data_IF_612065436386
#
_entry.id   IF_612065436386
#
_cell.length_a   1.000
_cell.length_b   1.000
_cell.length_c   1.000
_cell.angle_alpha   90.00
_cell.angle_beta   90.00
_cell.angle_gamma   90.00
#
_symmetry.space_group_name_H-M   'P 1'
#
loop_
_entity.id
_entity.type
_entity.pdbx_description
1 polymer ?
#
# COMPACT_ATOMS: atom_id res chain seq x y z
N UNK A 1 -15.31 -17.21 22.34
CA UNK A 1 -15.45 -15.51 21.28
C UNK A 1 -15.36 -14.80 20.04
N UNK A 2 -16.01 -14.49 19.57
CA UNK A 2 -16.49 -14.15 18.08
C UNK A 2 -15.19 -13.43 17.68
N UNK A 3 -14.76 -13.63 16.64
CA UNK A 3 -13.40 -13.20 15.65
C UNK A 3 -13.67 -11.88 14.93
N UNK A 4 -12.73 -11.04 15.00
CA UNK A 4 -12.57 -9.53 13.91
C UNK A 4 -12.88 -10.03 12.81
N UNK A 5 -13.98 -9.45 12.31
CA UNK A 5 -14.94 -9.17 11.38
C UNK A 5 -13.63 -8.97 10.29
N UNK A 6 -13.36 -9.98 9.52
CA UNK A 6 -12.75 -9.60 8.35
C UNK A 6 -13.73 -8.56 7.26
N UNK A 7 -13.59 -6.88 7.19
CA UNK A 7 -14.44 -6.10 6.31
C UNK A 7 -14.50 -6.41 4.93
N UNK A 8 -15.34 -6.96 4.23
CA UNK A 8 -15.06 -7.11 2.69
C UNK A 8 -14.12 -6.29 2.47
N UNK A 9 -13.64 -6.50 0.67
CA UNK A 9 -12.60 -5.19 0.84
C UNK A 9 -13.10 -4.14 -0.01
N UNK A 10 -14.22 -4.91 -0.50
CA UNK A 10 -15.57 -3.72 -1.32
C UNK A 10 -15.81 -2.95 -0.31
N UNK A 11 -16.22 -3.55 1.24
CA UNK A 11 -16.37 -2.16 1.67
C UNK A 11 -15.67 -1.43 2.41
N UNK A 12 -14.32 -1.21 2.18
CA UNK A 12 -13.13 -0.95 2.70
C UNK A 12 -13.36 0.37 1.49
N UNK A 13 -13.30 0.02 0.20
CA UNK A 13 -13.07 1.08 -1.02
C UNK A 13 -14.05 1.91 -0.87
N UNK A 14 -15.82 1.49 -0.48
CA UNK A 14 -16.84 2.00 -0.44
C UNK A 14 -16.30 3.37 1.09
N UNK A 15 -16.01 2.54 2.18
CA UNK A 15 -15.88 3.65 2.90
C UNK A 15 -14.48 4.73 2.75
N UNK A 16 -13.44 4.20 1.92
CA UNK A 16 -12.14 5.50 1.59
C UNK A 16 -13.04 6.14 0.39
N UNK A 17 -13.54 6.43 -0.52
CA UNK A 17 -14.89 6.77 -1.19
C UNK A 17 -15.57 8.11 -0.26
N UNK A 18 -16.29 7.46 0.45
CA UNK A 18 -17.21 7.97 1.04
C UNK A 18 -15.99 9.11 1.85
N UNK A 19 -15.39 9.17 2.63
CA UNK A 19 -13.84 9.84 3.07
C UNK A 19 -13.83 10.66 2.47
N UNK A 20 -13.13 10.54 1.38
CA UNK A 20 -12.76 11.70 0.29
C UNK A 20 -13.81 12.66 -0.20
N UNK A 21 -15.07 12.30 -0.09
CA UNK A 21 -16.33 12.85 -0.26
C UNK A 21 -16.54 14.22 0.58
N UNK A 22 -16.24 13.56 1.85
CA UNK A 22 -16.36 14.58 3.05
C UNK A 22 -15.23 15.22 3.02
N UNK A 23 -13.92 14.94 2.65
CA UNK A 23 -13.06 16.09 2.64
C UNK A 23 -13.08 17.34 1.47
N UNK A 24 -13.94 16.72 0.73
CA UNK A 24 -13.90 17.46 -0.41
C UNK A 24 -15.35 19.04 0.19
N UNK A 25 -16.26 18.04 1.06
CA UNK A 25 -16.94 18.76 0.98
C UNK A 25 -16.42 19.85 2.09
N UNK A 26 -15.80 19.53 3.13
CA UNK A 26 -15.05 20.55 4.15
C UNK A 26 -14.55 21.77 2.92
N UNK A 27 -13.57 21.05 2.27
CA UNK A 27 -12.67 21.97 1.28
C UNK A 27 -13.36 22.80 1.19
N UNK A 28 -14.97 22.36 0.21
CA UNK A 28 -15.67 23.48 -0.26
C UNK A 28 -16.27 24.53 0.77
N UNK A 29 -16.29 24.12 1.93
CA UNK A 29 -17.09 24.84 2.77
C UNK A 29 -18.58 24.39 2.86
N UNK A 30 -18.69 23.33 2.21
CA UNK A 30 -20.25 22.99 2.28
C UNK A 30 -20.71 22.42 3.88
N UNK A 31 -19.98 21.93 4.50
CA UNK A 31 -19.68 21.79 6.32
C UNK A 31 -18.67 22.44 6.85
N UNK A 32 -18.92 22.97 7.59
CA UNK A 32 -18.26 23.88 8.55
C UNK A 32 -17.41 23.15 9.60
N UNK A 33 -18.21 22.00 10.06
CA UNK A 33 -17.42 20.88 11.16
C UNK A 33 -17.11 19.61 11.16
N UNK A 34 -16.01 18.85 11.30
CA UNK A 34 -15.38 17.47 10.63
C UNK A 34 -16.49 16.26 11.11
N UNK A 35 -17.03 17.06 12.41
CA UNK A 35 -18.48 16.03 12.94
C UNK A 35 -19.78 15.80 12.32
N UNK A 36 -19.58 17.14 11.78
CA UNK A 36 -20.95 17.21 10.40
C UNK A 36 -20.61 16.33 9.48
N UNK A 37 -19.62 16.44 8.71
CA UNK A 37 -18.98 15.36 7.75
C UNK A 37 -18.94 14.16 7.73
N UNK A 38 -18.39 13.64 8.75
CA UNK A 38 -18.40 12.29 9.60
C UNK A 38 -19.97 11.95 10.01
N UNK A 39 -21.02 12.36 10.10
CA UNK A 39 -22.00 11.92 10.25
C UNK A 39 -22.92 11.78 9.35
N UNK A 40 -22.56 12.82 8.05
CA UNK A 40 -23.45 13.17 6.60
C UNK A 40 -22.72 12.40 5.58
N UNK A 41 -21.33 11.78 6.01
CA UNK A 41 -21.56 10.84 5.48
C UNK A 41 -20.95 9.22 5.72
N UNK A 42 -21.58 9.17 6.78
CA UNK A 42 -21.43 7.89 7.84
C UNK A 42 -19.62 7.01 8.04
N UNK A 43 -18.98 8.12 8.21
CA UNK A 43 -17.51 7.75 8.30
C UNK A 43 -17.23 7.71 9.97
N UNK A 44 -16.72 7.06 10.62
CA UNK A 44 -15.71 6.99 11.61
C UNK A 44 -14.61 8.68 11.62
N UNK A 45 -15.23 9.54 12.59
CA UNK A 45 -14.86 10.56 13.04
C UNK A 45 -13.30 10.84 12.57
N UNK A 46 -12.58 9.34 13.50
CA UNK A 46 -11.07 9.34 13.89
C UNK A 46 -10.36 8.97 12.09
N UNK A 47 -11.53 8.01 11.44
CA UNK A 47 -10.64 7.76 10.05
C UNK A 47 -10.87 9.04 9.14
N UNK A 48 -11.67 9.92 9.59
CA UNK A 48 -12.05 11.15 8.45
C UNK A 48 -10.73 12.05 8.99
N UNK A 49 -10.58 12.28 10.42
CA UNK A 49 -9.05 13.07 10.88
C UNK A 49 -8.25 12.68 10.76
N UNK A 50 -7.95 11.24 10.49
CA UNK A 50 -6.56 10.80 10.15
C UNK A 50 -6.37 11.20 8.63
N UNK A 51 -7.10 10.96 7.88
CA UNK A 51 -7.16 11.48 6.64
C UNK A 51 -6.77 13.25 6.17
N UNK A 52 -7.39 13.70 7.12
CA UNK A 52 -7.26 15.17 6.78
C UNK A 52 -5.77 15.59 7.49
N UNK A 53 -5.33 14.46 8.61
CA UNK A 53 -3.85 15.04 8.74
C UNK A 53 -2.65 14.04 7.72
N UNK A 54 -3.05 14.32 6.17
CA UNK A 54 -2.78 13.09 5.38
C UNK A 54 -2.18 12.12 5.74
N UNK A 55 -2.68 11.17 6.47
CA UNK A 55 -2.31 9.93 6.64
C UNK A 55 -3.20 9.23 5.68
N UNK A 56 -2.43 8.77 4.51
CA UNK A 56 -3.17 7.68 3.58
C UNK A 56 -3.79 6.22 3.95
N UNK A 57 -4.57 5.52 2.97
CA UNK A 57 -4.84 4.55 3.13
C UNK A 57 -3.99 3.54 3.59
N UNK A 58 -4.03 2.61 4.58
CA UNK A 58 -3.66 1.58 4.26
C UNK A 58 -3.05 0.43 3.18
N UNK A 59 -4.03 0.71 2.43
CA UNK A 59 -3.88 -0.10 1.19
C UNK A 59 -2.80 0.13 -0.20
N UNK A 60 -2.89 1.84 0.02
CA UNK A 60 -2.43 2.69 -0.53
C UNK A 60 -0.83 2.81 -0.28
N UNK A 61 -0.45 2.60 1.40
CA UNK A 61 0.54 2.62 1.91
C UNK A 61 1.40 1.31 2.08
N UNK A 62 2.74 1.87 1.52
CA UNK A 62 3.97 0.85 1.76
C UNK A 62 3.83 0.60 3.08
N UNK A 63 3.95 -1.05 3.37
CA UNK A 63 4.24 -1.53 4.58
C UNK A 63 5.70 -1.29 5.29
N UNK A 64 5.23 -1.74 6.22
CA UNK A 64 7.27 -1.02 7.29
C UNK A 64 8.22 -1.91 6.68
N UNK A 65 8.62 -3.24 6.51
CA UNK A 65 9.09 -4.27 6.36
C UNK A 65 9.76 -4.57 4.71
N UNK A 66 9.68 -3.74 3.83
CA UNK A 66 10.12 -4.16 2.83
C UNK A 66 11.88 -4.13 2.46
N UNK A 67 12.66 -5.15 1.99
CA UNK A 67 13.51 -5.36 1.84
C UNK A 67 14.63 -4.67 0.67
N UNK A 68 13.60 -4.33 -0.04
CA UNK A 68 14.15 -3.87 -1.39
C UNK A 68 13.50 -2.45 -1.43
N UNK A 69 14.38 -1.56 -1.88
CA UNK A 69 13.87 -0.61 -2.34
C UNK A 69 12.57 -0.32 -3.94
N UNK A 70 12.15 1.03 -3.84
CA UNK A 70 10.76 0.73 -4.71
C UNK A 70 11.70 1.04 -6.28
N UNK A 71 12.96 1.19 -6.57
CA UNK A 71 13.91 1.49 -7.65
C UNK A 71 14.37 -0.34 -7.63
N UNK A 72 14.71 -0.77 -6.85
CA UNK A 72 15.33 -2.22 -7.07
C UNK A 72 14.00 -2.97 -7.27
N UNK A 73 12.64 -3.07 -6.85
CA UNK A 73 11.33 -3.79 -7.21
C UNK A 73 10.85 -3.55 -8.49
N UNK A 74 11.02 -1.59 -8.87
CA UNK A 74 10.67 -1.62 -10.67
C UNK A 74 12.15 -1.92 -11.65
N UNK A 75 13.25 -2.16 -10.90
CA UNK A 75 14.07 -2.54 -12.29
C UNK A 75 13.79 -3.97 -12.07
N UNK A 76 13.59 -5.07 -11.08
CA UNK A 76 13.64 -6.53 -11.01
C UNK A 76 12.15 -6.95 -11.61
N UNK A 77 10.95 -5.90 -11.84
CA UNK A 77 9.58 -5.68 -12.14
C UNK A 77 9.95 -5.59 -14.32
N UNK A 78 10.90 -4.92 -14.64
CA UNK A 78 11.75 -4.73 -15.97
C UNK A 78 11.94 -5.99 -16.27
N UNK A 79 13.19 -6.44 -15.57
CA UNK A 79 13.61 -7.50 -15.54
C UNK A 79 13.05 -8.83 -16.28
N UNK A 80 12.09 -9.02 -14.68
CA UNK A 80 11.04 -9.89 -15.19
C UNK A 80 9.98 -10.14 -16.80
N UNK A 81 9.64 -8.96 -16.73
CA UNK A 81 8.87 -8.52 -18.68
C UNK A 81 9.69 -9.18 -19.52
N UNK A 82 10.87 -8.54 -19.15
CA UNK A 82 11.81 -8.30 -20.44
C UNK A 82 12.21 -9.82 -20.61
N UNK A 83 12.35 -10.76 -19.50
CA UNK A 83 13.05 -12.30 -19.33
C UNK A 83 11.15 -12.49 -20.62
N UNK A 84 10.11 -12.52 -19.84
CA UNK A 84 8.88 -13.04 -20.31
C UNK A 84 8.98 -12.74 -21.92
N UNK A 85 9.34 -11.34 -22.78
CA UNK A 85 8.89 -11.25 -23.70
C UNK A 85 9.71 -12.07 -24.36
N UNK A 86 10.90 -12.48 -23.99
CA UNK A 86 12.21 -13.21 -24.69
C UNK A 86 11.41 -14.59 -24.27
N UNK A 87 10.50 -14.78 -24.50
CA UNK A 87 10.11 -16.18 -24.56
C UNK A 87 10.17 -17.03 -23.26
N UNK A 88 11.03 -16.59 -22.50
CA UNK A 88 11.46 -17.33 -20.91
C UNK A 88 11.04 -17.05 -19.89
N UNK A 89 10.16 -18.20 -19.32
CA UNK A 89 9.19 -17.77 -18.39
C UNK A 89 10.09 -17.44 -16.94
N UNK A 90 9.90 -16.87 -15.86
CA UNK A 90 10.48 -16.50 -15.04
C UNK A 90 10.22 -17.57 -13.75
N UNK A 91 11.42 -18.25 -13.43
CA UNK A 91 10.93 -19.31 -12.27
C UNK A 91 10.94 -18.15 -11.10
N UNK A 92 10.21 -18.71 -9.55
CA UNK A 92 10.41 -17.92 -8.66
C UNK A 92 11.79 -18.07 -8.05
N UNK A 93 12.49 -18.97 -8.23
CA UNK A 93 13.70 -19.57 -7.55
C UNK A 93 14.63 -18.18 -8.33
N UNK A 94 14.70 -17.85 -9.86
CA UNK A 94 15.44 -17.30 -10.57
C UNK A 94 15.51 -15.59 -10.63
N UNK A 95 14.23 -15.49 -9.61
CA UNK A 95 13.78 -14.00 -9.56
C UNK A 95 14.17 -13.85 -8.05
N UNK A 96 14.57 -14.75 -7.05
CA UNK A 96 14.65 -14.60 -5.58
C UNK A 96 16.18 -14.60 -5.76
N UNK A 97 17.07 -15.26 -6.87
CA UNK A 97 18.73 -15.08 -6.77
C UNK A 97 19.23 -13.34 -7.80
N UNK A 98 17.62 -13.37 -8.81
CA UNK A 98 18.11 -11.80 -8.70
C UNK A 98 18.36 -10.71 -8.00
N UNK A 99 16.41 -10.76 -7.40
CA UNK A 99 16.77 -9.70 -5.96
C UNK A 99 17.93 -9.83 -5.12
N UNK A 100 18.12 -11.12 -4.54
CA UNK A 100 19.54 -11.35 -3.54
C UNK A 100 20.65 -10.60 -4.23
N UNK A 101 21.11 -10.44 -5.80
CA UNK A 101 22.06 -9.82 -6.29
C UNK A 101 21.79 -8.49 -5.96
N UNK A 102 21.06 -7.70 -6.61
CA UNK A 102 20.58 -6.82 -6.36
C UNK A 102 20.80 -6.09 -4.70
N UNK A 103 19.92 -6.80 -3.81
CA UNK A 103 20.60 -6.55 -2.23
C UNK A 103 22.16 -6.37 -2.12
N UNK A 104 22.79 -7.94 -2.76
CA UNK A 104 24.26 -7.94 -2.40
C UNK A 104 25.18 -6.64 -2.97
N UNK A 105 24.57 -6.11 -3.88
CA UNK A 105 25.33 -5.21 -4.58
C UNK A 105 25.28 -4.03 -4.00
N UNK A 106 24.00 -3.88 -3.44
CA UNK A 106 23.93 -2.84 -2.06
C UNK A 106 25.03 -2.50 -0.87
N UNK A 107 25.82 -2.89 -0.31
CA UNK A 107 26.81 -3.50 0.56
C UNK A 107 26.22 -2.94 1.83
N UNK A 108 25.23 -3.56 2.05
CA UNK A 108 24.26 -2.72 3.14
C UNK A 108 24.60 -3.80 4.42
N UNK A 109 25.29 -3.41 5.52
CA UNK A 109 25.64 -4.48 6.86
C UNK A 109 23.82 -4.19 7.60
N UNK A 110 22.92 -5.32 8.04
CA UNK A 110 22.96 -6.34 7.56
C UNK A 110 22.68 -7.25 6.51
N UNK A 111 23.02 -8.12 6.28
CA UNK A 111 22.94 -8.76 4.61
C UNK A 111 21.15 -9.42 4.71
N UNK A 112 20.63 -8.47 4.04
CA UNK A 112 19.22 -8.62 4.06
C UNK A 112 18.85 -10.19 2.88
N UNK A 113 18.20 -11.48 2.98
CA UNK A 113 18.19 -12.13 2.17
C UNK A 113 17.12 -12.23 1.88
N UNK A 114 16.27 -12.80 0.41
CA UNK A 114 15.20 -12.62 0.32
C UNK A 114 14.51 -14.17 0.74
N UNK A 115 13.75 -14.61 0.71
CA UNK A 115 13.27 -16.13 1.22
C UNK A 115 13.83 -16.89 2.01
N UNK A 116 14.40 -16.20 2.88
CA UNK A 116 14.62 -16.94 4.78
C UNK A 116 13.64 -15.93 5.44
N UNK A 117 12.96 -17.24 6.39
CA UNK A 117 11.63 -17.05 7.51
C UNK A 117 12.55 -17.16 8.88
#
# INVERSE_FOLDING_TARGET
MPTIRARSSRNSIEQEGRILLAIQAIKKQEISTIREAARRFEVPKSTLLRRLNNIPNRAETRANNYKLTEIEEESLLKWIISLNNRGAAPRPTTVRETANLLLAARETTPVQIVGEK
#
